data_IF_443654085715
#
_entry.id   IF_443654085715
#
_cell.length_a   1.000
_cell.length_b   1.000
_cell.length_c   1.000
_cell.angle_alpha   90.00
_cell.angle_beta   90.00
_cell.angle_gamma   90.00
#
_symmetry.space_group_name_H-M   'P 1'
#
loop_
_entity.id
_entity.type
_entity.pdbx_description
1 polymer ?
#
# COMPACT_ATOMS: atom_id res chain seq x y z
N UNK A 1 0.25 6.98 16.37
CA UNK A 1 0.60 5.89 17.35
C UNK A 1 1.91 5.56 16.67
N UNK A 2 2.59 5.92 15.31
CA UNK A 2 3.54 5.37 15.04
C UNK A 2 4.64 6.48 15.15
N UNK A 3 4.76 7.29 15.93
CA UNK A 3 6.16 7.85 16.97
C UNK A 3 6.54 7.18 18.19
N UNK A 4 5.64 6.49 18.81
CA UNK A 4 5.66 5.72 19.57
C UNK A 4 6.27 4.03 18.82
N UNK A 5 5.85 3.64 18.21
CA UNK A 5 6.54 2.60 17.47
C UNK A 5 8.09 2.77 17.19
N UNK A 6 8.60 4.03 16.41
CA UNK A 6 9.90 4.55 16.12
C UNK A 6 11.05 4.52 17.52
N UNK A 7 9.82 5.13 18.75
CA UNK A 7 10.58 5.38 20.19
C UNK A 7 10.82 3.96 20.45
N UNK A 8 9.85 3.26 20.46
CA UNK A 8 9.80 1.69 20.93
C UNK A 8 11.28 0.84 20.41
N UNK A 9 11.00 0.88 19.78
CA UNK A 9 12.18 -0.19 18.58
C UNK A 9 13.26 0.58 18.36
N UNK A 10 13.37 1.63 18.51
CA UNK A 10 14.88 2.56 19.05
C UNK A 10 15.23 2.53 20.95
N UNK A 11 14.24 2.03 21.43
CA UNK A 11 14.37 2.02 23.15
C UNK A 11 14.95 0.26 23.18
N UNK A 12 14.56 -0.50 22.22
CA UNK A 12 15.57 -1.94 22.89
C UNK A 12 17.33 -1.51 23.20
N UNK A 13 17.99 -1.35 24.00
CA UNK A 13 18.88 -1.84 24.46
C UNK A 13 19.84 -0.33 24.91
N UNK A 14 18.96 0.66 25.47
CA UNK A 14 19.16 2.05 25.76
C UNK A 14 19.66 1.56 27.38
N UNK A 15 21.41 1.76 27.96
CA UNK A 15 21.66 1.73 28.92
C UNK A 15 22.31 3.15 29.41
N UNK A 16 22.67 3.91 28.31
CA UNK A 16 23.25 5.36 28.79
C UNK A 16 23.23 6.84 28.00
N UNK A 17 23.40 7.29 28.89
CA UNK A 17 22.37 9.04 28.58
C UNK A 17 22.89 9.22 27.26
N UNK A 18 24.29 8.88 26.87
CA UNK A 18 24.81 10.02 25.64
C UNK A 18 24.43 8.70 24.39
N UNK A 19 23.98 7.66 24.13
CA UNK A 19 23.53 7.21 23.33
C UNK A 19 22.11 7.36 22.98
N UNK A 20 21.05 7.63 24.14
CA UNK A 20 19.65 8.74 23.85
C UNK A 20 20.13 10.03 23.03
N UNK A 21 21.19 10.44 23.58
CA UNK A 21 21.76 12.03 23.27
C UNK A 21 21.72 12.03 21.33
N UNK A 22 22.32 11.10 21.26
CA UNK A 22 23.04 10.79 19.79
C UNK A 22 21.75 9.87 19.00
N UNK A 23 20.94 8.68 19.47
CA UNK A 23 19.64 8.79 18.84
C UNK A 23 18.90 9.95 18.27
N UNK A 24 18.57 10.89 19.45
CA UNK A 24 18.07 11.99 19.52
C UNK A 24 18.61 13.41 18.60
N UNK A 25 19.70 13.07 18.28
CA UNK A 25 19.90 14.23 17.13
C UNK A 25 19.73 13.52 16.05
N UNK A 26 19.59 11.99 15.48
CA UNK A 26 19.32 11.95 14.54
C UNK A 26 18.32 11.37 14.06
N UNK A 27 17.22 11.56 14.63
CA UNK A 27 16.01 11.21 14.75
C UNK A 27 15.39 11.72 13.43
N UNK A 28 15.47 13.08 13.23
CA UNK A 28 14.76 13.79 12.61
C UNK A 28 15.40 13.43 11.34
N UNK A 29 16.13 12.90 10.98
CA UNK A 29 17.47 12.29 10.00
C UNK A 29 16.54 10.90 9.56
N UNK A 30 16.35 10.04 10.26
CA UNK A 30 15.82 8.70 10.34
C UNK A 30 14.21 8.57 9.97
N UNK A 31 13.49 9.62 10.77
CA UNK A 31 12.19 9.33 10.94
C UNK A 31 11.30 10.35 9.94
N UNK A 32 11.74 11.43 9.23
CA UNK A 32 11.29 12.63 8.29
C UNK A 32 11.97 12.56 7.03
N UNK A 33 13.08 12.93 6.93
CA UNK A 33 13.98 13.03 6.27
C UNK A 33 13.86 11.66 4.56
N UNK A 34 13.68 10.25 5.31
CA UNK A 34 13.38 9.21 4.55
C UNK A 34 13.00 9.51 3.43
N UNK A 35 11.68 9.62 3.36
CA UNK A 35 10.82 10.24 2.08
C UNK A 35 11.42 11.32 1.06
N UNK A 36 12.04 12.07 1.13
CA UNK A 36 13.26 13.02 0.79
C UNK A 36 14.05 12.51 0.10
N UNK A 37 14.52 11.92 0.98
CA UNK A 37 15.40 10.47 0.39
C UNK A 37 15.07 9.94 -0.73
N UNK A 38 14.25 9.23 -0.21
CA UNK A 38 13.52 8.19 -1.22
C UNK A 38 12.86 9.19 -2.89
N UNK A 39 12.48 10.64 -2.49
CA UNK A 39 12.16 11.15 -3.61
C UNK A 39 13.12 11.88 -4.74
N UNK A 40 14.27 11.73 -3.88
CA UNK A 40 15.68 12.16 -4.68
C UNK A 40 16.28 11.20 -5.31
N UNK A 41 16.10 10.21 -4.68
CA UNK A 41 16.74 8.48 -5.25
C UNK A 41 16.46 8.07 -6.47
N UNK A 42 14.49 8.28 -6.34
CA UNK A 42 13.60 7.35 -6.72
C UNK A 42 12.89 8.16 -7.79
N UNK A 43 12.48 9.26 -8.17
CA UNK A 43 12.05 10.45 -8.95
C UNK A 43 11.02 9.32 -9.77
N UNK A 44 11.03 8.75 -10.69
CA UNK A 44 10.90 7.80 -11.61
C UNK A 44 10.16 6.56 -11.45
N UNK A 45 10.75 6.04 -10.49
CA UNK A 45 10.09 4.76 -10.10
C UNK A 45 9.41 4.81 -8.10
N UNK A 46 9.15 5.95 -8.03
CA UNK A 46 8.26 6.30 -6.82
C UNK A 46 6.95 5.95 -7.26
N UNK A 47 6.38 5.52 -8.12
CA UNK A 47 5.15 4.79 -8.61
C UNK A 47 5.38 3.54 -8.49
N UNK A 48 6.05 2.31 -8.73
CA UNK A 48 6.22 1.39 -8.54
C UNK A 48 6.36 0.95 -7.04
N UNK A 49 7.49 2.09 -6.24
CA UNK A 49 6.99 1.52 -4.71
C UNK A 49 5.58 2.42 -3.86
N UNK A 50 4.74 2.99 -4.61
CA UNK A 50 3.47 3.07 -4.10
C UNK A 50 2.74 2.04 -4.28
N UNK A 51 2.75 1.66 -5.61
CA UNK A 51 2.10 0.60 -6.21
C UNK A 51 2.22 -0.74 -5.23
N UNK A 52 3.68 -1.25 -5.00
CA UNK A 52 3.98 -2.20 -4.00
C UNK A 52 3.49 -2.16 -2.36
N UNK A 53 3.58 -1.32 -2.10
CA UNK A 53 2.90 -0.87 -0.52
C UNK A 53 1.11 -1.33 -0.88
N UNK A 54 0.61 -1.09 -1.60
CA UNK A 54 -0.67 -1.45 -1.96
C UNK A 54 -1.38 -2.48 -1.54
N UNK A 55 -0.23 -3.31 -2.14
CA UNK A 55 -0.42 -5.07 -2.22
C UNK A 55 -0.12 -5.21 -0.82
N UNK A 56 0.96 -4.55 -0.02
CA UNK A 56 1.03 -4.99 1.66
C UNK A 56 1.96 -5.63 2.42
N UNK A 57 2.52 -6.70 1.17
CA UNK A 57 3.51 -7.57 1.85
C UNK A 57 4.74 -7.32 0.32
N UNK A 58 5.94 -6.52 0.74
CA UNK A 58 6.89 -6.33 0.13
C UNK A 58 8.33 -6.32 1.28
N UNK A 59 9.40 -7.11 0.11
CA UNK A 59 10.28 -7.21 0.18
C UNK A 59 11.33 -6.38 0.21
N UNK A 60 12.17 -6.11 0.48
CA UNK A 60 13.47 -5.10 -0.21
C UNK A 60 14.91 -5.46 0.04
N UNK A 61 15.29 -5.70 -1.02
CA UNK A 61 16.68 -6.29 -1.40
C UNK A 61 17.26 -5.18 -1.67
N UNK A 62 18.33 -4.43 -1.28
CA UNK A 62 19.75 -3.50 -1.68
C UNK A 62 20.77 -3.93 -1.10
N UNK A 63 21.64 -3.51 -1.73
CA UNK A 63 23.60 -3.64 -1.03
C UNK A 63 23.41 -2.36 -0.24
N UNK A 64 22.75 -1.05 -0.70
CA UNK A 64 22.78 0.27 0.75
C UNK A 64 22.26 0.25 1.59
N UNK A 65 22.80 0.05 2.70
CA UNK A 65 22.21 -0.16 3.76
C UNK A 65 21.20 1.23 4.09
N UNK A 66 21.35 2.75 3.63
CA UNK A 66 20.56 3.66 3.36
C UNK A 66 19.60 3.92 2.92
N UNK A 67 19.85 2.86 1.53
CA UNK A 67 18.68 2.98 0.75
C UNK A 67 17.69 2.15 0.85
N UNK A 68 18.38 1.02 1.64
CA UNK A 68 17.29 -0.24 2.09
C UNK A 68 16.42 0.32 3.07
N UNK A 69 17.31 1.19 4.16
CA UNK A 69 16.07 1.94 5.57
C UNK A 69 14.76 2.53 4.89
N UNK A 70 15.40 3.45 3.90
CA UNK A 70 14.46 4.78 3.38
C UNK A 70 13.36 3.79 2.97
N UNK A 71 13.60 2.91 1.59
CA UNK A 71 12.75 1.94 1.03
C UNK A 71 11.68 1.68 1.97
N UNK A 72 12.52 0.68 3.05
CA UNK A 72 11.36 0.10 3.71
C UNK A 72 10.42 0.97 4.79
N UNK A 73 11.24 1.71 4.89
CA UNK A 73 10.29 2.88 6.05
C UNK A 73 9.09 3.87 5.05
N UNK A 74 9.46 3.75 3.73
CA UNK A 74 8.77 4.49 2.82
C UNK A 74 7.27 3.44 2.44
N UNK A 75 7.21 2.12 2.31
CA UNK A 75 6.66 1.32 2.19
C UNK A 75 5.76 1.06 2.96
N UNK A 76 6.49 0.89 4.04
CA UNK A 76 5.87 0.38 5.84
C UNK A 76 4.49 1.99 5.85
N UNK A 77 5.06 2.91 5.23
CA UNK A 77 4.32 4.36 5.72
C UNK A 77 3.47 4.34 5.06
N UNK A 78 3.04 3.90 3.56
CA UNK A 78 2.07 3.43 2.55
C UNK A 78 1.56 2.45 2.67
N UNK A 79 1.63 1.19 3.54
CA UNK A 79 1.22 0.08 3.35
C UNK A 79 -0.04 0.34 4.29
N UNK A 80 -0.48 -0.39 3.96
CA UNK A 80 -2.34 -0.42 4.46
C UNK A 80 -2.80 -1.68 5.33
N UNK A 81 -1.94 -2.75 4.75
CA UNK A 81 -2.10 -3.55 5.63
C UNK A 81 -0.86 -4.33 6.42
N UNK A 82 -0.39 -4.32 7.61
CA UNK A 82 1.42 -4.19 7.97
C UNK A 82 1.49 -6.22 7.82
N UNK A 83 2.43 -6.70 7.21
CA UNK A 83 2.52 -7.82 6.58
C UNK A 83 2.27 -8.58 8.21
N UNK A 84 1.14 -9.41 7.75
CA UNK A 84 0.51 -10.50 8.66
C UNK A 84 1.78 -11.57 9.05
N UNK A 85 2.91 -11.10 10.38
CA UNK A 85 3.31 -12.32 10.91
C UNK A 85 2.44 -13.28 11.55
N UNK A 86 3.29 -14.56 10.41
CA UNK A 86 2.35 -15.25 9.91
C UNK A 86 2.96 -16.16 11.83
N UNK A 87 2.03 -16.05 13.24
CA UNK A 87 1.88 -17.11 13.64
C UNK A 87 1.08 -17.52 14.11
N UNK A 88 0.41 -18.43 12.88
CA UNK A 88 -0.59 -19.85 12.79
C UNK A 88 0.30 -20.88 12.15
N UNK A 89 0.77 -22.03 12.95
CA UNK A 89 0.62 -23.01 11.95
C UNK A 89 -0.65 -23.70 11.45
N UNK A 90 -0.13 -24.51 10.08
CA UNK A 90 -1.18 -24.84 9.07
C UNK A 90 -2.63 -24.32 8.87
N UNK A 91 -2.81 -23.79 7.85
CA UNK A 91 -3.52 -24.06 7.22
C UNK A 91 -3.86 -22.96 5.58
N UNK A 92 -4.09 -23.62 4.30
CA UNK A 92 -4.30 -22.94 3.30
C UNK A 92 -2.86 -22.64 2.67
N UNK A 93 -3.11 -23.51 1.54
CA UNK A 93 -1.99 -23.93 0.49
C UNK A 93 -2.70 -22.80 -0.74
N UNK A 94 -2.73 -21.62 -0.29
CA UNK A 94 -3.12 -20.62 -1.71
C UNK A 94 -2.06 -19.32 -0.85
N UNK A 95 -1.20 -19.36 0.36
CA UNK A 95 -1.09 -18.05 0.56
C UNK A 95 0.28 -17.79 -0.63
N UNK A 96 0.15 -18.00 -1.77
CA UNK A 96 1.58 -17.82 -2.02
C UNK A 96 1.42 -16.61 -3.10
N UNK A 97 0.28 -15.49 -3.14
CA UNK A 97 -0.03 -15.08 -3.85
C UNK A 97 0.13 -13.16 -3.76
N UNK A 98 1.17 -12.82 -3.98
CA UNK A 98 0.91 -11.64 -4.36
C UNK A 98 1.98 -10.80 -2.88
N UNK A 99 3.84 -11.69 -2.51
CA UNK A 99 4.89 -10.96 -1.98
C UNK A 99 5.85 -10.16 -3.69
N UNK A 100 5.81 -9.28 -3.13
CA UNK A 100 6.61 -8.72 -3.99
C UNK A 100 7.87 -8.48 -3.42
N UNK A 101 9.09 -8.72 -4.57
CA UNK A 101 10.24 -8.34 -4.29
C UNK A 101 11.31 -7.22 -4.46
N UNK A 102 11.24 -6.01 -4.23
CA UNK A 102 11.86 -4.44 -4.40
C UNK A 102 13.19 -4.87 -4.80
N UNK A 103 14.37 -4.38 -5.49
CA UNK A 103 15.14 -4.24 -5.86
C UNK A 103 15.85 -3.24 -6.17
N UNK A 104 16.64 -2.82 -4.86
CA UNK A 104 17.40 -1.16 -5.38
C UNK A 104 18.71 -1.63 -5.43
N UNK A 105 19.35 -1.17 -6.49
CA UNK A 105 20.49 -1.25 -7.16
C UNK A 105 20.64 0.47 -8.35
N UNK A 106 21.60 0.95 -8.04
CA UNK A 106 22.18 2.26 -8.50
C UNK A 106 21.10 3.02 -8.85
N UNK A 107 20.57 3.49 -7.81
CA UNK A 107 19.34 4.39 -7.84
C UNK A 107 17.96 4.34 -8.36
N UNK A 108 18.10 2.75 -8.70
CA UNK A 108 16.84 1.94 -9.49
C UNK A 108 16.08 1.13 -9.05
N UNK A 109 14.91 1.27 -8.87
CA UNK A 109 13.75 0.11 -8.45
C UNK A 109 13.63 -0.93 -9.07
N UNK A 110 13.83 -2.08 -9.48
CA UNK A 110 13.15 -3.27 -10.21
C UNK A 110 12.26 -4.50 -9.12
N UNK A 111 11.34 -4.40 -9.69
CA UNK A 111 10.12 -5.29 -8.97
C UNK A 111 10.01 -7.16 -9.71
N UNK A 112 9.94 -7.82 -9.09
CA UNK A 112 10.16 -8.83 -9.38
C UNK A 112 8.93 -9.39 -10.79
N UNK A 113 7.59 -8.73 -9.88
CA UNK A 113 6.19 -9.13 -10.52
C UNK A 113 6.34 -7.70 -11.35
N UNK A 114 5.35 -7.87 -12.67
CA UNK A 114 4.75 -6.68 -13.76
C UNK A 114 3.61 -6.29 -12.73
N UNK A 115 4.00 -4.61 -12.56
CA UNK A 115 3.00 -3.99 -12.30
C UNK A 115 2.49 -3.31 -12.80
N UNK A 116 0.55 -3.04 -12.72
CA UNK A 116 -0.20 -2.30 -13.53
C UNK A 116 -0.27 -0.63 -13.04
N UNK A 117 -0.28 0.18 -13.66
CA UNK A 117 -0.31 1.53 -13.32
C UNK A 117 -1.82 1.97 -13.41
N UNK A 118 -1.67 2.40 -12.01
CA UNK A 118 -3.36 2.68 -11.25
C UNK A 118 -3.25 4.11 -10.91
N UNK A 119 -4.05 4.89 -12.02
CA UNK A 119 -4.50 6.51 -11.81
C UNK A 119 -4.46 6.92 -10.36
N UNK A 120 -5.02 6.09 -9.68
CA UNK A 120 -4.87 6.45 -8.07
C UNK A 120 -3.25 6.78 -7.37
N UNK A 121 -2.17 5.97 -7.64
CA UNK A 121 -1.17 6.24 -7.54
C UNK A 121 -0.22 7.64 -8.14
N UNK A 122 -0.68 7.41 -9.06
CA UNK A 122 -0.24 8.77 -10.02
C UNK A 122 -0.79 9.87 -9.80
N UNK A 123 -1.76 9.93 -9.42
CA UNK A 123 -2.72 11.24 -8.38
C UNK A 123 -1.74 11.81 -7.25
N UNK A 124 -1.18 10.71 -6.34
CA UNK A 124 -0.72 10.67 -5.02
C UNK A 124 0.85 11.25 -5.28
N UNK A 125 1.34 10.25 -6.67
CA UNK A 125 2.74 10.53 -6.51
C UNK A 125 2.83 12.38 -7.48
N UNK A 126 1.90 12.81 -8.21
CA UNK A 126 1.85 14.09 -8.39
C UNK A 126 1.56 15.30 -7.45
N UNK A 127 1.16 14.72 -6.46
CA UNK A 127 0.78 15.71 -4.90
C UNK A 127 1.88 15.36 -4.25
N UNK A 128 2.97 14.44 -3.93
CA UNK A 128 3.81 14.25 -3.48
C UNK A 128 5.18 14.95 -4.30
N UNK A 129 5.12 15.24 -5.61
CA UNK A 129 5.96 16.00 -6.42
C UNK A 129 5.81 17.53 -6.23
N UNK A 130 4.52 17.56 -6.21
CA UNK A 130 3.76 19.21 -5.98
C UNK A 130 4.52 19.40 -4.27
N UNK A 131 4.57 19.11 -3.13
CA UNK A 131 5.22 19.69 -2.40
C UNK A 131 6.56 20.26 -2.64
N UNK A 132 6.59 21.29 -2.28
CA UNK A 132 8.21 21.60 -1.54
C UNK A 132 9.27 20.89 -1.41
N UNK A 133 10.33 20.95 -1.69
CA UNK A 133 11.35 19.65 -1.29
C UNK A 133 12.07 20.03 -0.12
N UNK A 134 11.70 21.51 0.80
CA UNK A 134 11.82 21.76 2.25
C UNK A 134 11.11 21.29 2.82
N UNK A 135 9.24 21.00 2.48
CA UNK A 135 8.61 20.54 3.18
C UNK A 135 8.15 19.13 3.74
N UNK A 136 9.31 18.31 4.42
CA UNK A 136 9.51 16.86 4.47
C UNK A 136 7.96 16.66 5.52
N UNK A 137 7.48 17.60 6.18
CA UNK A 137 6.40 17.41 7.12
C UNK A 137 5.10 17.20 5.91
N UNK A 138 5.03 17.62 4.61
CA UNK A 138 4.22 17.83 3.72
C UNK A 138 4.52 16.60 2.68
N UNK A 139 5.31 16.16 2.55
CA UNK A 139 5.38 15.41 2.19
C UNK A 139 4.77 13.54 2.76
N UNK A 140 5.33 13.75 4.02
CA UNK A 140 4.87 12.58 5.02
C UNK A 140 3.10 12.54 5.25
N UNK A 141 2.79 14.10 5.38
CA UNK A 141 1.40 14.16 5.64
C UNK A 141 0.77 13.37 4.02
N UNK A 142 1.49 13.65 2.89
CA UNK A 142 0.62 12.99 1.60
C UNK A 142 0.79 11.81 1.67
N UNK A 143 1.94 11.01 2.24
CA UNK A 143 1.91 9.43 2.16
C UNK A 143 0.68 9.01 3.17
N UNK A 144 0.76 9.49 4.44
CA UNK A 144 -0.41 9.49 5.47
C UNK A 144 -1.71 9.92 4.93
N UNK A 145 -1.95 10.51 4.00
CA UNK A 145 -3.00 11.00 3.06
C UNK A 145 -3.36 9.77 2.23
N UNK A 146 -2.59 8.97 1.69
CA UNK A 146 -2.59 8.19 0.81
C UNK A 146 -3.28 6.94 1.48
N UNK A 147 -2.49 6.39 2.64
CA UNK A 147 -2.68 5.56 3.27
C UNK A 147 -4.02 5.51 3.75
N UNK A 148 -4.22 6.52 4.49
CA UNK A 148 -5.72 6.79 5.39
C UNK A 148 -6.24 6.77 4.42
N UNK A 149 -6.75 7.86 2.92
CA UNK A 149 -7.49 7.33 1.84
C UNK A 149 -7.80 5.66 1.50
N UNK A 150 -6.63 5.06 1.60
CA UNK A 150 -6.91 3.62 0.90
C UNK A 150 -7.56 2.83 2.12
N UNK A 151 -7.38 3.05 3.22
CA UNK A 151 -7.76 2.43 4.97
C UNK A 151 -9.44 2.59 4.72
N UNK A 152 -9.95 4.23 3.86
CA UNK A 152 -10.81 4.43 3.90
C UNK A 152 -11.87 4.19 2.83
N UNK A 153 -11.20 3.58 1.57
CA UNK A 153 -11.57 3.11 0.34
C UNK A 153 -12.19 1.56 0.28
N UNK A 154 -11.20 1.16 1.26
CA UNK A 154 -11.60 -0.14 1.44
C UNK A 154 -12.72 -0.38 2.40
N UNK A 155 -12.90 0.33 4.00
CA UNK A 155 -14.18 0.53 4.36
C UNK A 155 -15.42 0.16 3.78
N UNK A 156 -15.06 1.34 3.34
CA UNK A 156 -16.31 1.96 2.18
C UNK A 156 -16.67 0.63 0.98
N UNK A 157 -15.97 0.15 0.41
CA UNK A 157 -16.28 -0.94 0.16
C UNK A 157 -16.32 -2.57 0.59
N UNK A 158 -16.14 -2.59 1.40
CA UNK A 158 -16.58 -4.01 2.68
C UNK A 158 -18.41 -3.16 3.16
N UNK A 159 -18.87 -2.55 3.31
CA UNK A 159 -19.74 -1.88 3.67
C UNK A 159 -20.40 -1.83 2.47
N UNK A 160 -20.39 -1.85 1.49
CA UNK A 160 -21.45 -1.66 0.06
C UNK A 160 -21.33 -3.32 -0.25
N UNK A 161 -20.38 -3.91 -0.19
CA UNK A 161 -20.43 -5.52 -0.09
C UNK A 161 -21.51 -5.87 0.60
N UNK A 162 -21.51 -5.85 1.68
CA UNK A 162 -22.19 -6.39 3.03
C UNK A 162 -23.77 -5.48 2.69
N UNK A 163 -23.67 -4.63 2.85
CA UNK A 163 -24.83 -4.18 2.05
C UNK A 163 -25.92 -4.82 0.75
N UNK A 164 -25.19 -5.44 -0.34
CA UNK A 164 -25.68 -5.68 -1.48
C UNK A 164 -26.15 -7.19 -1.05
N UNK A 165 -25.90 -7.79 -0.35
CA UNK A 165 -26.65 -9.61 0.56
C UNK A 165 -28.07 -9.26 0.28
N UNK A 166 -28.48 -7.75 0.79
CA UNK A 166 -29.95 -7.48 0.94
C UNK A 166 -30.69 -6.55 0.18
N UNK A 167 -29.62 -5.83 -1.06
CA UNK A 167 -29.49 -4.40 -1.81
C UNK A 167 -29.05 -4.70 -2.97
N UNK A 168 -29.74 -4.64 -4.13
CA UNK A 168 -29.33 -4.72 -5.69
C UNK A 168 -28.87 -3.74 -5.51
N UNK A 169 -29.33 -2.07 -5.16
CA UNK A 169 -29.04 -0.85 -5.25
C UNK A 169 -27.68 -0.56 -5.07
N UNK A 170 -27.15 -1.48 -3.85
CA UNK A 170 -25.94 -1.26 -2.93
C UNK A 170 -24.82 -2.29 -3.44
N UNK A 171 -25.14 -3.27 -4.64
CA UNK A 171 -24.24 -4.01 -5.54
C UNK A 171 -23.89 -2.86 -6.77
N UNK A 172 -24.82 -2.02 -7.00
CA UNK A 172 -24.44 -1.35 -8.54
C UNK A 172 -23.49 0.40 -7.72
N UNK A 173 -24.16 0.53 -6.96
CA UNK A 173 -22.64 1.67 -5.85
C UNK A 173 -21.28 0.86 -5.82
N UNK A 174 -21.58 -0.09 -5.47
CA UNK A 174 -20.22 -0.87 -5.04
C UNK A 174 -19.36 -0.41 -6.50
N UNK A 175 -20.28 -1.08 -7.18
CA UNK A 175 -19.15 -1.14 -9.16
C UNK A 175 -19.04 0.17 -9.21
N UNK A 176 -19.97 1.29 -9.10
CA UNK A 176 -19.58 2.88 -9.71
C UNK A 176 -18.56 2.87 -8.46
N UNK A 177 -18.04 2.79 -7.20
CA UNK A 177 -17.14 3.42 -6.61
C UNK A 177 -15.84 2.54 -6.83
N UNK A 178 -15.94 1.27 -7.46
CA UNK A 178 -14.88 0.75 -7.47
C UNK A 178 -14.02 1.37 -9.08
N UNK A 179 -14.65 1.67 -10.07
CA UNK A 179 -14.87 2.70 -11.64
C UNK A 179 -13.84 3.24 -10.85
N UNK A 180 -14.60 4.32 -9.45
CA UNK A 180 -14.37 5.85 -9.27
C UNK A 180 -13.14 5.72 -8.68
N UNK A 181 -12.42 4.77 -8.17
CA UNK A 181 -11.70 4.28 -7.12
C UNK A 181 -9.90 4.64 -7.62
N UNK A 182 -9.96 3.87 -8.94
CA UNK A 182 -8.85 3.81 -10.33
C UNK A 182 -7.65 2.93 -9.94
N UNK A 183 -8.00 1.73 -8.64
CA UNK A 183 -7.26 0.99 -8.52
C UNK A 183 -8.29 -0.55 -7.47
N UNK A 184 -9.54 -0.82 -8.40
CA UNK A 184 -10.27 -1.98 -8.61
C UNK A 184 -9.63 -3.10 -7.69
N UNK A 185 -8.93 -3.22 -8.84
CA UNK A 185 -8.15 -4.89 -8.43
C UNK A 185 -7.87 -5.13 -7.10
N UNK A 186 -6.78 -4.34 -6.88
CA UNK A 186 -6.35 -4.09 -5.20
C UNK A 186 -7.54 -3.96 -4.34
N UNK A 187 -8.20 -2.86 -4.36
CA UNK A 187 -9.50 -3.13 -3.13
C UNK A 187 -10.61 -4.59 -3.46
N UNK A 188 -10.97 -5.23 -4.40
CA UNK A 188 -11.18 -6.47 -4.44
C UNK A 188 -10.45 -7.38 -4.22
N UNK A 189 -9.03 -7.55 -4.24
CA UNK A 189 -8.35 -8.23 -3.54
C UNK A 189 -8.04 -8.31 -2.25
N UNK A 190 -8.31 -7.23 -1.72
CA UNK A 190 -8.03 -7.14 -0.06
C UNK A 190 -9.59 -7.10 0.46
N UNK A 191 -10.30 -6.98 0.06
CA UNK A 191 -11.82 -7.24 0.51
C UNK A 191 -12.22 -8.79 0.73
N UNK A 192 -11.52 -9.21 -0.82
CA UNK A 192 -11.95 -11.11 -1.23
C UNK A 192 -11.01 -11.61 -0.08
N UNK A 193 -10.02 -10.89 0.19
CA UNK A 193 -8.97 -11.92 1.76
C UNK A 193 -9.57 -11.48 2.83
N UNK A 194 -9.89 -10.49 3.31
CA UNK A 194 -11.04 -10.21 4.68
C UNK A 194 -12.06 -11.26 4.64
N UNK A 195 -12.68 -10.95 3.68
CA UNK A 195 -14.24 -11.82 3.36
C UNK A 195 -13.94 -13.35 4.17
N UNK A 196 -12.44 -14.06 2.94
CA UNK A 196 -12.20 -15.28 3.15
C UNK A 196 -11.66 -15.53 4.63
N UNK A 197 -11.47 -14.98 5.34
CA UNK A 197 -10.75 -15.13 6.61
C UNK A 197 -11.72 -14.67 7.73
N UNK A 198 -12.77 -14.31 7.51
CA UNK A 198 -14.14 -13.56 8.07
C UNK A 198 -15.28 -14.99 7.90
N UNK A 199 -14.71 -15.80 6.51
CA UNK A 199 -15.89 -16.81 6.57
C UNK A 199 -17.41 -16.37 5.91
N UNK A 200 -17.13 -14.80 5.02
CA UNK A 200 -18.38 -14.58 4.91
C UNK A 200 -18.59 -14.99 3.31
N UNK A 201 -19.01 -15.70 3.04
CA UNK A 201 -19.34 -16.87 1.79
C UNK A 201 -20.38 -16.17 0.78
N UNK A 202 -21.68 -15.05 1.51
CA UNK A 202 -22.12 -14.49 0.60
C UNK A 202 -21.62 -13.10 -0.04
N UNK A 203 -20.73 -12.79 0.95
CA UNK A 203 -19.85 -11.28 0.31
C UNK A 203 -18.66 -12.18 -1.20
N UNK A 204 -18.44 -13.45 -0.83
CA UNK A 204 -17.55 -13.88 -1.68
C UNK A 204 -18.15 -14.07 -3.04
N UNK A 205 -19.25 -14.19 -3.00
CA UNK A 205 -20.16 -14.30 -4.31
C UNK A 205 -20.08 -13.23 -5.17
N UNK A 206 -20.76 -12.31 -3.80
CA UNK A 206 -20.87 -11.05 -4.70
C UNK A 206 -19.77 -10.45 -5.22
N UNK A 207 -18.37 -10.61 -5.09
CA UNK A 207 -17.43 -9.78 -5.03
C UNK A 207 -17.09 -11.01 -6.37
N UNK A 208 -17.38 -12.03 -6.63
CA UNK A 208 -16.91 -12.84 -7.93
C UNK A 208 -18.01 -12.43 -8.95
N UNK A 209 -19.34 -12.34 -8.38
CA UNK A 209 -20.04 -11.22 -9.88
C UNK A 209 -19.75 -10.65 -10.36
N UNK A 210 -19.38 -9.24 -9.30
CA UNK A 210 -18.56 -8.04 -9.63
C UNK A 210 -17.32 -8.08 -10.27
N UNK A 211 -16.15 -9.28 -10.21
CA UNK A 211 -15.25 -9.30 -10.93
C UNK A 211 -15.41 -9.88 -12.52
N UNK A 212 -16.52 -10.49 -12.18
CA UNK A 212 -16.91 -11.45 -13.86
C UNK A 212 -17.52 -9.62 -14.60
N UNK A 213 -18.36 -9.31 -13.86
CA UNK A 213 -18.93 -8.06 -14.77
C UNK A 213 -17.65 -7.08 -15.05
N UNK A 214 -17.04 -6.39 -13.93
CA UNK A 214 -15.79 -5.87 -14.47
C UNK A 214 -15.21 -6.48 -15.50
N UNK A 215 -14.70 -7.59 -15.69
CA UNK A 215 -13.73 -8.50 -16.63
C UNK A 215 -14.48 -8.12 -18.52
N UNK A 216 -16.18 -8.36 -18.36
CA UNK A 216 -16.75 -8.36 -19.32
C UNK A 216 -17.36 -6.78 -19.72
N UNK A 217 -16.81 -5.59 -18.95
CA UNK A 217 -16.73 -4.60 -19.55
C UNK A 217 -15.32 -4.09 -20.09
N UNK A 218 -14.76 -4.61 -19.45
CA UNK A 218 -12.75 -4.26 -20.25
C UNK A 218 -12.89 -4.82 -21.65
N UNK A 219 -13.85 -6.26 -22.12
CA UNK A 219 -13.27 -6.82 -23.07
C UNK A 219 -14.30 -6.01 -23.92
N UNK A 220 -15.25 -5.69 -23.54
CA UNK A 220 -16.28 -4.38 -24.46
C UNK A 220 -16.11 -3.45 -25.22
N UNK A 221 -14.93 -2.55 -23.93
CA UNK A 221 -14.46 -1.25 -24.22
C UNK A 221 -13.28 -1.71 -25.66
N UNK A 222 -12.49 -2.64 -25.44
CA UNK A 222 -11.55 -2.54 -26.28
C UNK A 222 -12.13 -2.97 -28.29
N UNK A 223 -13.51 -3.29 -28.16
CA UNK A 223 -14.05 -3.73 -29.04
C UNK A 223 -14.29 -2.73 -29.94
N UNK A 224 -15.04 -1.55 -29.15
CA UNK A 224 -15.24 -0.41 -29.90
C UNK A 224 -14.13 1.00 -30.32
N UNK A 225 -12.94 0.15 -30.20
CA UNK A 225 -11.77 1.09 -30.28
C UNK A 225 -10.72 0.60 -31.38
N UNK A 226 -11.82 -0.11 -32.49
CA UNK A 226 -11.19 -0.62 -33.36
C UNK A 226 -11.91 -0.30 -34.23
#
# INVERSE_FOLDING_TARGET
>A
MFLFECIVSANKGLKNKDDVQLKLKSWYFHCVEYVRRCIENFSEDLITLLLCSLWGNVEVISEDEQAKWDTERFVETCCVMPATIENSKETVKDNASLSFTVIVKDGKIKVDKPLDNFPYCSKWLDKLKSCHSTNHIGQHNVLEGFRLKTVQDLNTLKRLLQKAQTDHYSLYRAYQFLQASGYEDILLYHVKKEANMAEEQEVLEIISCLQEFLKSKHSTSDSKAK
#
